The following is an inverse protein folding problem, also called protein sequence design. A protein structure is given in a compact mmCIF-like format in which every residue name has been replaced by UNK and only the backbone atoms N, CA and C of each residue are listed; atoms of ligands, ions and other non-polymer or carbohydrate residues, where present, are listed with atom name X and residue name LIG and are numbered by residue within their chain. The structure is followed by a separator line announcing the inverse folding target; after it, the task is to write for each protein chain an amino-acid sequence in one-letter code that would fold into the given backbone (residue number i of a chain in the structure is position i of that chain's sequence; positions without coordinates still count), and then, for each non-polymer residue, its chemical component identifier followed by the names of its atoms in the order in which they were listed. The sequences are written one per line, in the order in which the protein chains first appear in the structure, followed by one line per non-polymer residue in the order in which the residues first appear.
data_IF_766879852722
#
_entry.id   IF_766879852722
#
_cell.length_a   1.000
_cell.length_b   1.000
_cell.length_c   1.000
_cell.angle_alpha   90.00
_cell.angle_beta   90.00
_cell.angle_gamma   90.00
#
_symmetry.space_group_name_H-M   'P 1'
#
loop_
_entity.id
_entity.type
_entity.pdbx_description
1 polymer ?
#
# COMPACT_ATOMS: atom_id res chain seq x y z
N UNK A 1 -33.22 15.43 -15.89
CA UNK A 1 -32.33 14.89 -14.61
C UNK A 1 -31.14 16.19 -14.33
N UNK A 2 -31.28 16.75 -13.03
CA UNK A 2 -30.38 17.67 -12.59
C UNK A 2 -29.16 16.80 -12.19
N UNK A 3 -27.99 17.24 -13.06
CA UNK A 3 -27.03 16.82 -12.12
C UNK A 3 -26.74 17.56 -10.97
N UNK A 4 -26.23 16.85 -10.16
CA UNK A 4 -26.12 17.48 -8.20
C UNK A 4 -24.73 18.10 -9.04
N UNK A 5 -25.06 19.60 -8.77
CA UNK A 5 -23.84 20.31 -9.23
C UNK A 5 -22.77 20.40 -8.25
N UNK A 6 -21.36 20.12 -8.41
CA UNK A 6 -20.44 20.15 -7.51
C UNK A 6 -20.43 21.30 -7.15
N UNK A 7 -19.77 21.61 -5.51
CA UNK A 7 -18.85 22.83 -4.42
C UNK A 7 -18.04 23.53 -5.17
N UNK A 8 -17.78 24.75 -5.03
CA UNK A 8 -16.61 25.36 -5.87
C UNK A 8 -15.58 25.21 -4.82
N UNK A 9 -14.92 24.60 -5.29
CA UNK A 9 -13.13 24.83 -4.66
C UNK A 9 -12.38 25.59 -3.83
N UNK A 10 -11.10 25.89 -3.21
CA UNK A 10 -10.53 27.17 -3.13
C UNK A 10 -10.20 27.55 -4.09
N UNK A 11 -9.55 26.72 -4.92
CA UNK A 11 -8.26 27.23 -5.75
C UNK A 11 -9.54 27.52 -7.00
N UNK A 12 -10.92 27.25 -7.70
CA UNK A 12 -11.55 27.42 -8.54
C UNK A 12 -12.26 28.74 -7.77
N UNK A 13 -12.04 29.35 -6.86
CA UNK A 13 -12.66 30.79 -6.09
C UNK A 13 -11.10 31.47 -6.64
N UNK A 14 -10.08 30.99 -6.14
CA UNK A 14 -9.05 32.15 -6.39
C UNK A 14 -9.03 32.42 -7.89
N UNK A 15 -8.99 31.21 -8.66
CA UNK A 15 -8.85 31.63 -10.33
C UNK A 15 -9.73 32.18 -11.01
N UNK A 16 -11.87 31.93 -10.18
CA UNK A 16 -12.10 32.79 -10.17
C UNK A 16 -12.27 34.74 -9.66
N UNK A 17 -11.97 34.48 -9.24
CA UNK A 17 -11.12 36.07 -8.59
C UNK A 17 -10.25 36.56 -9.35
N UNK A 18 -9.15 35.79 -10.12
CA UNK A 18 -8.62 36.36 -11.11
C UNK A 18 -8.73 36.35 -12.45
N UNK A 19 -9.66 35.82 -13.17
CA UNK A 19 -9.94 35.84 -14.64
C UNK A 19 -11.51 37.14 -14.91
N UNK A 20 -12.45 36.85 -13.21
CA UNK A 20 -12.98 37.60 -13.62
C UNK A 20 -12.79 38.84 -12.84
N UNK A 21 -11.68 39.21 -12.35
CA UNK A 21 -11.06 40.67 -11.60
C UNK A 21 -11.76 40.68 -10.48
N UNK A 22 -12.56 39.83 -9.74
CA UNK A 22 -13.45 39.81 -8.36
C UNK A 22 -12.66 40.11 -7.41
N UNK A 23 -13.18 40.84 -6.51
CA UNK A 23 -12.41 41.47 -5.25
C UNK A 23 -13.28 40.39 -4.09
N UNK A 24 -12.91 39.84 -2.72
CA UNK A 24 -13.62 39.25 -1.84
C UNK A 24 -14.62 40.17 -1.26
N UNK A 25 -14.55 41.66 -1.76
CA UNK A 25 -15.33 42.22 -0.84
C UNK A 25 -16.76 42.03 -1.96
N UNK A 26 -16.27 42.22 -3.44
CA UNK A 26 -17.58 42.06 -4.39
C UNK A 26 -18.18 40.72 -4.37
N UNK A 27 -17.12 39.44 -4.48
CA UNK A 27 -17.71 38.01 -3.81
C UNK A 27 -18.98 38.46 -2.89
N UNK A 28 -18.44 38.60 -1.54
CA UNK A 28 -19.67 38.47 -0.59
C UNK A 28 -20.55 39.16 -0.61
N UNK A 29 -20.59 40.48 -1.30
CA UNK A 29 -21.78 41.49 -1.76
C UNK A 29 -22.94 40.69 -2.98
N UNK A 30 -22.10 40.15 -3.63
CA UNK A 30 -22.82 39.33 -4.64
C UNK A 30 -23.59 37.86 -3.87
N UNK A 31 -22.75 37.13 -3.40
CA UNK A 31 -22.99 35.76 -2.34
C UNK A 31 -24.11 36.42 -1.36
N UNK A 32 -24.09 37.31 -0.84
CA UNK A 32 -24.28 37.54 0.61
C UNK A 32 -23.50 36.60 1.96
N UNK A 33 -22.46 36.12 1.15
CA UNK A 33 -21.57 35.58 2.39
C UNK A 33 -20.81 36.13 2.78
N UNK A 34 -20.10 35.81 4.42
CA UNK A 34 -19.07 36.73 5.17
C UNK A 34 -17.89 37.14 4.49
N UNK A 35 -17.01 37.69 3.76
CA UNK A 35 -15.69 38.39 3.58
C UNK A 35 -14.92 37.68 4.49
N UNK A 36 -15.01 37.49 5.69
CA UNK A 36 -13.97 36.42 6.24
C UNK A 36 -14.46 35.43 6.26
N UNK A 37 -15.31 35.16 5.79
CA UNK A 37 -14.97 33.47 5.70
C UNK A 37 -14.89 32.75 4.12
N UNK A 38 -14.87 33.63 3.04
CA UNK A 38 -14.58 33.65 1.70
C UNK A 38 -13.08 33.47 1.94
N UNK A 39 -12.41 34.43 2.53
CA UNK A 39 -10.87 34.40 2.98
C UNK A 39 -10.18 33.48 3.41
N UNK A 40 -11.02 32.77 4.59
CA UNK A 40 -10.72 31.54 5.46
C UNK A 40 -10.90 30.40 4.56
N UNK A 41 -12.01 30.40 3.58
CA UNK A 41 -12.54 29.63 2.32
C UNK A 41 -11.11 29.41 0.87
N UNK A 42 -10.49 30.40 1.00
CA UNK A 42 -10.03 30.33 -0.02
C UNK A 42 -8.37 30.44 0.22
N UNK A 43 -8.14 29.93 2.04
CA UNK A 43 -6.47 29.78 2.26
C UNK A 43 -6.89 28.36 2.61
N UNK A 44 -7.97 27.85 2.43
CA UNK A 44 -8.12 26.49 2.56
C UNK A 44 -8.60 25.89 4.54
N UNK A 45 -8.98 27.14 5.08
CA UNK A 45 -9.00 27.19 6.32
C UNK A 45 -10.11 26.71 6.54
N UNK A 46 -10.94 26.76 5.69
CA UNK A 46 -12.79 26.85 6.30
C UNK A 46 -13.33 25.88 5.14
N UNK A 47 -14.42 25.40 5.10
CA UNK A 47 -15.34 25.08 4.11
C UNK A 47 -16.16 25.49 4.39
N UNK A 48 -17.29 25.90 3.15
CA UNK A 48 -18.40 25.83 3.70
C UNK A 48 -19.78 25.13 3.10
N UNK A 49 -20.62 25.39 3.90
CA UNK A 49 -21.44 24.52 3.88
C UNK A 49 -22.65 24.49 2.39
N UNK A 50 -23.04 23.19 2.27
CA UNK A 50 -23.56 22.79 1.13
C UNK A 50 -24.69 23.88 -0.04
N UNK A 51 -25.47 24.62 1.48
CA UNK A 51 -26.74 25.71 0.79
C UNK A 51 -25.52 27.17 0.62
N UNK A 52 -24.47 27.45 1.26
CA UNK A 52 -23.49 28.56 0.86
C UNK A 52 -22.63 27.88 -0.47
N UNK A 53 -22.61 26.88 -0.40
CA UNK A 53 -21.44 26.65 -2.04
C UNK A 53 -22.38 26.60 -2.99
N UNK A 54 -23.95 26.30 -2.98
CA UNK A 54 -24.73 26.43 -3.62
C UNK A 54 -25.30 28.26 -4.46
N UNK A 55 -24.56 29.16 -3.27
CA UNK A 55 -25.19 30.39 -3.83
C UNK A 55 -23.63 31.27 -4.22
N UNK A 56 -22.22 30.69 -3.76
CA UNK A 56 -20.95 30.46 -4.24
C UNK A 56 -20.79 30.22 -5.65
N UNK A 57 -21.28 29.17 -6.31
CA UNK A 57 -21.03 28.36 -7.47
C UNK A 57 -22.20 29.39 -8.00
N UNK A 58 -23.61 29.48 -7.95
CA UNK A 58 -24.49 30.24 -8.53
C UNK A 58 -24.21 31.79 -9.04
N UNK A 59 -23.44 32.34 -8.38
CA UNK A 59 -22.77 33.57 -8.68
C UNK A 59 -21.92 33.73 -9.38
N UNK A 60 -20.75 33.07 -9.05
CA UNK A 60 -20.01 32.80 -10.13
C UNK A 60 -20.00 32.02 -11.74
N UNK A 61 -21.08 31.30 -11.54
CA UNK A 61 -21.37 30.90 -13.26
C UNK A 61 -22.48 32.05 -13.76
N UNK A 62 -22.87 32.96 -12.81
CA UNK A 62 -23.45 33.88 -13.39
C UNK A 62 -22.32 34.86 -14.05
N UNK A 63 -21.65 35.68 -12.81
CA UNK A 63 -20.57 36.16 -13.63
C UNK A 63 -19.45 35.60 -14.53
N UNK A 64 -19.02 34.68 -14.92
CA UNK A 64 -18.84 34.09 -16.26
C UNK A 64 -19.61 33.68 -17.23
N UNK A 65 -20.76 33.53 -17.13
CA UNK A 65 -21.73 33.64 -18.05
C UNK A 65 -22.20 35.24 -18.95
N UNK A 66 -21.85 36.14 -17.95
CA UNK A 66 -21.82 37.51 -17.99
C UNK A 66 -20.72 37.76 -19.12
N UNK A 67 -19.48 37.23 -19.26
CA UNK A 67 -18.34 37.57 -19.87
C UNK A 67 -18.32 36.79 -21.19
N UNK A 68 -19.62 35.85 -21.40
CA UNK A 68 -19.49 35.04 -22.56
C UNK A 68 -18.77 33.15 -22.47
N UNK A 69 -18.58 33.08 -20.62
CA UNK A 69 -17.39 31.92 -20.66
C UNK A 69 -18.35 31.36 -20.36
N UNK A 70 -17.42 29.94 -20.21
CA UNK A 70 -18.55 29.27 -19.10
C UNK A 70 -17.47 28.91 -17.42
N UNK A 71 -18.34 28.40 -16.45
CA UNK A 71 -17.62 28.14 -15.10
C UNK A 71 -16.54 27.39 -15.31
N UNK A 72 -15.34 26.99 -14.90
CA UNK A 72 -14.75 26.01 -15.36
C UNK A 72 -15.07 24.64 -14.16
N UNK A 73 -15.46 23.57 -14.83
CA UNK A 73 -15.71 22.75 -13.86
C UNK A 73 -14.40 22.09 -13.81
N UNK A 74 -14.62 21.65 -12.31
CA UNK A 74 -13.17 20.50 -11.97
C UNK A 74 -13.65 19.40 -12.71
N UNK A 75 -12.80 19.89 -13.70
CA UNK A 75 -12.30 18.13 -14.18
C UNK A 75 -11.32 17.62 -13.23
N UNK A 76 -12.23 17.16 -12.36
CA UNK A 76 -11.66 15.74 -11.76
C UNK A 76 -11.09 15.12 -13.05
N UNK A 77 -10.05 15.20 -13.35
CA UNK A 77 -9.43 14.25 -15.00
C UNK A 77 -9.66 13.08 -14.19
N UNK A 78 -10.77 12.59 -15.36
CA UNK A 78 -11.15 11.22 -15.07
C UNK A 78 -10.44 10.31 -15.10
N UNK A 79 -9.98 9.56 -13.85
CA UNK A 79 -8.74 8.56 -13.43
C UNK A 79 -8.18 8.18 -15.17
N UNK A 80 -8.78 8.23 -16.39
CA UNK A 80 -8.51 8.19 -17.48
C UNK A 80 -7.47 9.02 -18.04
N UNK A 81 -7.68 10.42 -17.43
CA UNK A 81 -6.91 11.19 -18.40
C UNK A 81 -5.53 11.57 -17.46
N UNK A 82 -5.55 11.39 -16.33
CA UNK A 82 -4.05 11.43 -15.04
C UNK A 82 -3.33 9.90 -15.85
N UNK A 83 -4.12 8.42 -16.53
CA UNK A 83 -3.42 7.60 -16.86
C UNK A 83 -2.76 8.02 -18.28
N UNK A 84 -3.22 9.02 -18.86
CA UNK A 84 -2.66 9.24 -20.25
C UNK A 84 -1.38 9.95 -20.47
N UNK A 85 -1.49 10.91 -19.42
CA UNK A 85 0.18 12.13 -19.09
C UNK A 85 1.28 11.39 -18.77
N UNK A 86 0.82 10.31 -17.79
CA UNK A 86 2.07 9.37 -16.83
C UNK A 86 2.28 8.32 -17.71
N UNK A 87 2.79 8.48 -18.89
CA UNK A 87 3.06 7.26 -19.72
C UNK A 87 2.76 5.86 -18.66
N UNK A 88 1.56 5.05 -18.85
CA UNK A 88 1.53 3.80 -18.84
C UNK A 88 2.18 2.98 -17.29
N UNK A 89 2.48 3.17 -16.90
CA UNK A 89 3.54 2.71 -15.56
C UNK A 89 3.59 3.17 -13.83
N UNK A 90 2.24 3.56 -13.80
CA UNK A 90 2.06 3.70 -12.19
C UNK A 90 1.00 3.30 -12.22
N UNK A 91 0.37 1.53 -11.79
CA UNK A 91 -0.58 1.21 -11.42
C UNK A 91 -0.70 1.49 -10.01
N UNK A 92 -2.08 2.02 -9.65
CA UNK A 92 -2.36 2.48 -8.12
C UNK A 92 -2.64 1.18 -7.56
N UNK A 93 -2.15 0.17 -6.67
CA UNK A 93 -2.57 -0.63 -5.74
C UNK A 93 -3.93 -0.26 -4.91
N UNK A 94 -4.89 -0.96 -5.07
CA UNK A 94 -5.94 -0.36 -3.71
C UNK A 94 -6.41 -1.34 -2.97
N UNK A 95 -5.67 -2.49 -2.93
CA UNK A 95 -5.76 -3.92 -2.34
C UNK A 95 -4.94 -3.51 -1.12
N UNK A 96 -4.89 -4.17 -0.07
CA UNK A 96 -3.18 -4.70 0.84
C UNK A 96 -2.32 -4.98 0.01
N UNK A 97 -1.19 -4.66 0.20
CA UNK A 97 0.12 -5.03 -0.93
C UNK A 97 1.26 -4.98 0.15
N UNK A 98 2.31 -6.17 -0.39
CA UNK A 98 3.41 -6.11 0.11
C UNK A 98 4.53 -5.74 -0.26
N UNK A 99 4.96 -4.68 0.52
CA UNK A 99 6.21 -3.47 -0.09
C UNK A 99 7.58 -4.60 -0.18
N UNK A 100 7.72 -4.32 -1.62
CA UNK A 100 9.13 -4.86 -2.46
C UNK A 100 10.58 -3.45 -2.08
N UNK A 101 11.21 -4.01 -0.83
CA UNK A 101 12.91 -3.21 -0.68
C UNK A 101 13.31 -3.22 -2.21
N UNK A 102 13.65 -1.98 -2.71
CA UNK A 102 14.14 -1.79 -4.20
C UNK A 102 15.66 -2.30 -3.74
N UNK A 103 15.89 -2.89 -2.97
CA UNK A 103 17.63 -3.24 -2.16
C UNK A 103 17.23 -4.99 -2.78
N UNK A 104 16.34 -5.21 -3.14
CA UNK A 104 15.90 -7.18 -3.10
C UNK A 104 16.28 -7.25 -4.12
N UNK A 105 17.24 -7.60 -5.32
CA UNK A 105 17.66 -8.26 -6.28
C UNK A 105 16.25 -8.76 -7.44
N UNK A 106 15.65 -8.40 -8.24
CA UNK A 106 14.45 -9.07 -8.78
C UNK A 106 14.10 -10.62 -9.22
N UNK A 107 15.44 -11.04 -9.52
CA UNK A 107 15.67 -12.64 -9.73
C UNK A 107 15.71 -13.25 -8.80
N UNK A 108 15.75 -12.75 -7.04
CA UNK A 108 15.58 -13.01 -6.15
C UNK A 108 14.22 -12.96 -5.35
N UNK A 109 13.63 -11.47 -6.03
CA UNK A 109 12.09 -11.59 -5.27
C UNK A 109 11.11 -12.32 -6.14
N UNK A 110 11.45 -13.09 -7.64
CA UNK A 110 10.76 -13.73 -8.00
C UNK A 110 11.27 -15.11 -7.23
N UNK A 111 11.85 -15.77 -7.28
CA UNK A 111 12.55 -16.70 -6.20
C UNK A 111 11.38 -17.09 -4.94
N UNK A 112 11.37 -15.84 -4.37
CA UNK A 112 10.96 -15.81 -3.14
C UNK A 112 8.90 -15.33 -3.15
N UNK A 113 9.11 -15.05 -4.58
CA UNK A 113 6.95 -15.04 -4.64
C UNK A 113 7.22 -16.78 -4.98
N UNK A 114 7.71 -17.33 -5.93
CA UNK A 114 7.52 -18.78 -6.41
C UNK A 114 7.22 -19.58 -5.29
N UNK A 115 8.08 -19.22 -4.34
CA UNK A 115 8.87 -20.12 -3.39
C UNK A 115 6.96 -19.98 -2.11
N UNK A 116 6.43 -18.99 -2.19
CA UNK A 116 5.60 -18.40 -1.56
C UNK A 116 4.16 -18.84 -1.93
N UNK A 117 4.53 -19.09 -3.21
CA UNK A 117 3.47 -19.72 -3.92
C UNK A 117 3.38 -21.17 -3.68
N UNK A 118 4.04 -21.91 -3.90
CA UNK A 118 4.84 -23.42 -3.84
C UNK A 118 4.33 -23.78 -2.20
N UNK A 119 4.72 -23.23 -1.39
CA UNK A 119 4.24 -23.32 -0.39
C UNK A 119 2.33 -23.38 0.03
N UNK A 120 1.66 -21.80 -0.33
CA UNK A 120 0.46 -22.15 -0.38
C UNK A 120 -0.37 -23.21 -0.99
N UNK A 121 0.26 -23.45 -1.95
CA UNK A 121 0.05 -24.75 -2.95
C UNK A 121 0.04 -26.00 -2.04
N UNK A 122 1.21 -25.98 -1.32
CA UNK A 122 1.66 -27.32 -0.18
C UNK A 122 0.51 -27.50 0.59
N UNK A 123 0.20 -26.11 1.18
CA UNK A 123 -0.58 -25.96 2.19
C UNK A 123 -2.02 -26.67 2.21
N UNK A 124 -2.61 -26.04 1.38
CA UNK A 124 -4.21 -26.41 0.23
C UNK A 124 -3.93 -27.91 0.23
N UNK A 125 -3.20 -28.41 -0.01
CA UNK A 125 -3.25 -29.79 -0.42
C UNK A 125 -3.18 -30.50 1.23
N UNK A 126 -2.20 -29.90 2.23
CA UNK A 126 -2.51 -30.82 3.32
C UNK A 126 -3.70 -30.69 4.52
N UNK A 127 -4.03 -29.20 3.38
CA UNK A 127 -5.65 -28.94 4.29
C UNK A 127 -6.85 -29.39 4.04
N UNK A 128 -6.34 -30.42 2.54
CA UNK A 128 -7.78 -31.53 1.87
C UNK A 128 -7.43 -32.86 2.76
N UNK A 129 -6.27 -32.80 3.58
CA UNK A 129 -6.07 -34.26 3.89
C UNK A 129 -7.33 -34.60 4.95
N UNK A 130 -7.50 -36.02 4.99
CA UNK A 130 -8.29 -36.35 6.35
C UNK A 130 -7.86 -36.23 7.70
N UNK A 131 -8.75 -35.20 8.74
CA UNK A 131 -8.27 -35.46 9.81
C UNK A 131 -8.34 -36.57 10.90
N UNK A 132 -7.40 -36.87 11.24
CA UNK A 132 -7.41 -38.59 11.59
C UNK A 132 -7.03 -38.15 12.91
N UNK A 133 -8.23 -38.89 14.10
CA UNK A 133 -7.98 -39.17 15.30
C UNK A 133 -6.80 -39.90 15.66
N UNK A 134 -6.05 -40.12 17.04
CA UNK A 134 -5.21 -40.80 16.92
C UNK A 134 -5.84 -41.81 18.30
N UNK A 135 -5.13 -42.60 19.20
CA UNK A 135 -5.44 -43.78 20.60
C UNK A 135 -6.78 -44.45 20.40
N UNK A 136 -6.31 -45.56 21.24
CA UNK A 136 -7.65 -46.39 21.65
C UNK A 136 -8.87 -45.57 22.01
N UNK A 137 -8.75 -44.49 22.47
CA UNK A 137 -10.21 -43.66 22.96
C UNK A 137 -10.25 -42.24 22.46
N UNK A 138 -9.18 -42.10 21.05
CA UNK A 138 -9.50 -40.96 20.37
C UNK A 138 -9.77 -39.32 21.21
N UNK A 139 -8.46 -39.61 21.96
CA UNK A 139 -8.10 -38.47 22.39
C UNK A 139 -6.94 -37.79 21.93
N UNK A 140 -6.00 -38.39 21.21
CA UNK A 140 -4.86 -37.72 20.87
C UNK A 140 -4.82 -37.93 19.38
N UNK A 141 -4.40 -37.20 18.38
CA UNK A 141 -3.66 -36.93 17.16
C UNK A 141 -3.18 -38.10 16.51
N UNK A 142 -3.52 -38.88 15.13
CA UNK A 142 -2.41 -39.46 14.36
C UNK A 142 -1.38 -39.19 14.11
N UNK A 143 -0.59 -39.96 14.37
CA UNK A 143 1.67 -39.60 13.55
C UNK A 143 0.99 -38.62 12.46
N UNK A 144 0.18 -39.00 11.79
CA UNK A 144 0.19 -38.48 10.35
C UNK A 144 -0.45 -36.60 10.20
N UNK A 145 -1.29 -36.83 11.25
CA UNK A 145 -2.32 -35.34 11.97
C UNK A 145 -1.35 -34.50 12.23
N UNK A 146 -0.51 -35.05 13.37
CA UNK A 146 0.59 -34.19 13.75
C UNK A 146 1.60 -33.83 12.81
N UNK A 147 2.24 -34.44 11.93
CA UNK A 147 2.94 -34.52 11.17
C UNK A 147 2.44 -33.24 10.22
N UNK A 148 1.31 -33.13 9.50
CA UNK A 148 0.69 -32.53 8.86
C UNK A 148 0.38 -31.23 9.63
N UNK A 149 0.04 -30.59 11.16
CA UNK A 149 0.16 -30.29 11.62
C UNK A 149 1.31 -29.12 11.96
N UNK A 150 2.25 -29.77 12.01
CA UNK A 150 3.93 -29.04 12.08
C UNK A 150 4.09 -28.60 10.55
N UNK A 151 3.79 -29.52 9.52
CA UNK A 151 4.13 -29.31 8.23
C UNK A 151 3.43 -27.61 8.13
N UNK A 152 2.37 -27.63 7.94
CA UNK A 152 1.56 -26.66 7.86
C UNK A 152 2.17 -25.42 8.44
N UNK A 153 2.24 -25.11 9.36
CA UNK A 153 2.94 -24.41 10.49
C UNK A 153 4.63 -23.78 9.99
N UNK A 154 5.40 -24.84 10.02
CA UNK A 154 7.02 -24.93 8.78
C UNK A 154 6.23 -24.01 7.76
N UNK A 155 5.58 -24.30 6.91
CA UNK A 155 5.64 -23.62 5.14
C UNK A 155 4.94 -22.76 5.56
N UNK A 156 3.92 -22.35 6.68
CA UNK A 156 3.58 -20.89 7.05
C UNK A 156 4.44 -19.35 7.44
N UNK A 157 5.46 -20.33 8.52
CA UNK A 157 6.41 -19.50 9.09
C UNK A 157 7.51 -19.28 8.16
N UNK A 158 7.75 -20.18 6.90
CA UNK A 158 8.84 -19.84 5.52
C UNK A 158 8.44 -18.94 4.96
N UNK A 159 7.27 -18.92 4.57
CA UNK A 159 6.67 -17.76 3.92
C UNK A 159 6.74 -16.29 4.14
N UNK A 160 6.76 -16.26 6.03
CA UNK A 160 6.73 -14.88 6.68
C UNK A 160 7.92 -14.47 6.37
N UNK A 161 8.75 -15.61 6.67
CA UNK A 161 10.70 -15.13 6.09
C UNK A 161 10.73 -14.60 4.86
N UNK A 162 9.93 -15.49 4.05
CA UNK A 162 10.57 -14.91 2.70
C UNK A 162 10.08 -13.28 2.30
N UNK A 163 8.67 -13.25 3.32
CA UNK A 163 7.99 -11.92 3.03
C UNK A 163 8.68 -11.03 3.69
N UNK A 164 9.50 -11.24 4.72
CA UNK A 164 10.51 -9.96 5.71
C UNK A 164 11.46 -9.77 4.45
N UNK A 165 12.02 -11.00 3.79
CA UNK A 165 13.31 -10.69 3.14
C UNK A 165 13.15 -10.14 1.75
N UNK A 166 11.78 -10.07 1.42
CA UNK A 166 11.13 -9.15 -0.07
C UNK A 166 10.74 -7.93 0.59
N UNK A 167 10.78 -7.87 1.82
CA UNK A 167 10.73 -6.10 2.35
C UNK A 167 12.21 -5.94 2.66
N UNK A 168 13.76 -6.36 2.77
CA UNK A 168 14.69 -6.27 3.00
C UNK A 168 15.22 -6.41 4.11
N UNK A 169 14.09 -7.27 5.31
CA UNK A 169 14.30 -6.99 6.56
C UNK A 169 14.51 -8.42 6.99
N UNK A 170 16.10 -8.90 6.79
CA UNK A 170 16.44 -10.28 6.45
C UNK A 170 16.38 -10.49 8.26
N UNK A 171 16.14 -11.33 8.47
CA UNK A 171 16.01 -11.97 10.23
C UNK A 171 17.17 -13.35 10.27
N UNK A 172 17.70 -13.57 9.16
CA UNK A 172 18.31 -15.41 9.25
C UNK A 172 19.55 -14.97 7.49
N UNK A 173 20.26 -15.32 7.79
CA UNK A 173 22.03 -15.38 6.80
C UNK A 173 22.11 -17.01 6.47
N UNK A 174 23.05 -16.93 5.64
CA UNK A 174 23.39 -18.30 5.63
C UNK A 174 24.66 -18.52 5.92
N UNK A 175 24.95 -19.40 6.78
CA UNK A 175 26.07 -19.70 7.75
C UNK A 175 26.70 -20.81 6.96
N UNK A 176 28.16 -20.98 7.37
CA UNK A 176 28.87 -21.98 6.82
C UNK A 176 28.66 -23.34 6.96
N UNK A 177 28.81 -24.15 6.29
CA UNK A 177 29.01 -25.63 6.93
C UNK A 177 29.83 -25.66 8.01
N UNK A 178 29.20 -26.42 9.22
CA UNK A 178 29.83 -27.16 10.30
C UNK A 178 29.76 -25.79 11.21
N UNK A 179 29.37 -24.79 11.12
CA UNK A 179 28.67 -23.79 12.17
C UNK A 179 28.30 -24.13 13.27
N UNK A 180 28.26 -23.67 14.34
CA UNK A 180 27.85 -24.28 15.94
C UNK A 180 27.35 -22.89 16.22
N UNK A 181 25.73 -23.14 16.13
CA UNK A 181 24.97 -21.53 16.36
C UNK A 181 25.63 -21.30 18.20
N UNK A 182 25.78 -19.79 18.65
CA UNK A 182 25.83 -19.00 19.66
C UNK A 182 24.88 -18.41 19.83
N UNK A 183 23.91 -17.72 19.14
CA UNK A 183 22.72 -17.46 19.23
C UNK A 183 21.75 -17.92 18.62
N UNK A 184 20.26 -17.36 19.32
CA UNK A 184 18.97 -17.79 18.72
C UNK A 184 18.99 -17.24 17.39
N UNK A 185 19.55 -16.17 17.21
CA UNK A 185 19.33 -16.01 15.61
C UNK A 185 20.44 -16.77 14.80
N UNK A 186 21.34 -17.23 15.09
CA UNK A 186 22.54 -18.40 14.43
C UNK A 186 21.70 -19.69 14.38
N UNK A 187 20.82 -19.86 15.56
CA UNK A 187 20.05 -21.17 15.30
C UNK A 187 19.29 -21.02 14.15
N UNK A 188 18.25 -20.62 14.03
CA UNK A 188 17.32 -20.19 12.92
C UNK A 188 17.85 -20.04 11.65
N UNK A 189 18.81 -19.50 11.31
CA UNK A 189 20.07 -19.28 10.45
C UNK A 189 20.24 -20.92 10.07
N UNK A 190 20.64 -21.71 10.90
CA UNK A 190 21.32 -23.16 10.79
C UNK A 190 19.97 -23.79 10.16
N UNK A 191 18.95 -23.53 11.28
CA UNK A 191 17.39 -24.22 11.08
C UNK A 191 17.19 -24.10 9.45
N UNK A 192 17.44 -22.79 9.06
CA UNK A 192 16.53 -22.36 7.83
C UNK A 192 17.64 -23.14 6.84
N UNK A 193 18.86 -23.22 6.52
CA UNK A 193 20.21 -23.95 5.78
C UNK A 193 19.35 -25.00 5.10
N UNK A 194 18.50 -25.68 5.94
CA UNK A 194 18.25 -27.56 5.40
C UNK A 194 16.78 -27.30 4.75
N UNK A 195 16.19 -26.26 4.49
CA UNK A 195 14.67 -25.70 3.58
C UNK A 195 15.28 -24.78 2.50
N UNK A 196 14.03 -24.96 2.22
CA UNK A 196 13.71 -24.57 0.39
C UNK A 196 14.37 -23.29 0.58
N UNK A 197 14.22 -22.63 1.75
CA UNK A 197 14.75 -20.91 1.44
C UNK A 197 16.12 -20.69 1.54
N UNK A 198 16.95 -22.27 1.89
CA UNK A 198 18.47 -21.86 1.75
C UNK A 198 19.43 -21.24 1.06
N UNK A 199 19.08 -21.21 -0.25
CA UNK A 199 19.74 -20.84 -1.42
C UNK A 199 19.42 -19.34 -1.74
N UNK A 200 18.33 -18.68 -0.91
CA UNK A 200 17.76 -17.19 -0.76
C UNK A 200 18.16 -16.42 0.07
N UNK A 201 18.73 -16.93 1.33
CA UNK A 201 19.33 -16.57 2.12
C UNK A 201 20.49 -15.41 2.18
N UNK A 202 20.07 -14.57 3.02
CA UNK A 202 21.45 -13.16 2.33
C UNK A 202 23.16 -13.69 2.70
N UNK A 203 24.23 -13.45 2.06
CA UNK A 203 25.07 -13.74 2.85
C UNK A 203 25.61 -13.21 4.22
N UNK A 204 26.47 -13.59 4.93
CA UNK A 204 26.69 -13.49 6.40
C UNK A 204 28.11 -11.89 5.81
N UNK A 205 27.36 -10.25 6.38
CA UNK A 205 28.08 -9.20 6.52
C UNK A 205 29.05 -9.42 7.15
N UNK A 206 28.64 -9.88 8.21
CA UNK A 206 29.75 -10.11 9.86
C UNK A 206 31.60 -11.13 9.63
N UNK A 207 31.25 -11.68 8.25
CA UNK A 207 32.14 -12.10 7.58
C UNK A 207 33.80 -11.17 7.17
N UNK A 208 33.13 -9.81 6.34
CA UNK A 208 33.69 -9.45 5.61
C UNK A 208 34.49 -7.78 7.05
N UNK A 209 34.06 -7.86 7.76
CA UNK A 209 34.31 -6.91 9.07
C UNK A 209 35.86 -7.49 9.52
N UNK A 210 36.03 -8.37 10.13
CA UNK A 210 37.21 -9.11 10.27
C UNK A 210 38.48 -9.45 9.55
N UNK A 211 38.39 -9.47 8.32
CA UNK A 211 39.02 -9.49 7.08
C UNK A 211 39.72 -8.41 6.91
N UNK A 212 39.41 -7.22 7.06
CA UNK A 212 39.75 -5.89 6.71
C UNK A 212 40.64 -5.17 7.92
N UNK A 213 40.57 -6.40 8.88
CA UNK A 213 41.21 -5.92 10.14
C UNK A 213 42.52 -7.02 10.90
N UNK A 214 42.73 -7.58 9.56
CA UNK A 214 44.02 -8.71 9.70
C UNK A 214 45.13 -8.01 9.12
#
# INVERSE_FOLDING_TARGET
MSALRKGVTPDQLHQASKDLNLTVAAIAEGTGLSRAYISEFRSGKRNFKPSEQALLRSYLEAEYAEQGYDFPEEHEASDQELLNGLGGMVQRINRPAILLSEDVPKAQAEKLVDLIEANRLKVNGILDEAFETGGFLGGEFSPATENAIRETFALLALNYVAILMLQGRNIARQVPEGFTPKTMGDWLSSYLSTSPLAALLPADESATADQEAA
#
